data_IF_677156966820
#
_entry.id   IF_677156966820
#
_cell.length_a   1.000
_cell.length_b   1.000
_cell.length_c   1.000
_cell.angle_alpha   90.00
_cell.angle_beta   90.00
_cell.angle_gamma   90.00
#
_symmetry.space_group_name_H-M   'P 1'
#
loop_
_entity.id
_entity.type
_entity.pdbx_description
1 polymer ?
#
# COMPACT_ATOMS: atom_id res chain seq x y z
N UNK A 1 37.47 -25.69 -6.58
CA UNK A 1 36.86 -25.80 -7.45
C UNK A 1 35.31 -24.92 -7.05
N UNK A 2 35.05 -23.74 -7.28
CA UNK A 2 33.96 -22.71 -7.14
C UNK A 2 32.70 -23.59 -7.30
N UNK A 3 32.16 -23.79 -6.10
CA UNK A 3 30.55 -23.81 -6.17
C UNK A 3 29.83 -23.16 -7.13
N UNK A 4 28.87 -23.49 -8.03
CA UNK A 4 28.19 -22.70 -8.89
C UNK A 4 26.84 -22.33 -7.95
N UNK A 5 26.87 -20.80 -8.24
CA UNK A 5 26.04 -20.17 -7.16
C UNK A 5 24.75 -19.85 -7.90
N UNK A 6 23.46 -21.10 -7.69
CA UNK A 6 22.13 -21.04 -8.32
C UNK A 6 21.65 -20.05 -7.48
N UNK A 7 20.93 -19.28 -8.80
CA UNK A 7 19.71 -17.83 -8.62
C UNK A 7 18.86 -18.13 -7.80
N UNK A 8 18.27 -18.15 -5.95
CA UNK A 8 17.33 -18.16 -5.44
C UNK A 8 16.30 -17.62 -6.21
N UNK A 9 15.06 -18.18 -5.96
CA UNK A 9 13.89 -17.90 -7.02
C UNK A 9 12.94 -17.97 -5.69
N UNK A 10 11.90 -17.07 -5.29
CA UNK A 10 10.76 -17.77 -4.51
C UNK A 10 9.94 -18.86 -5.30
N UNK A 11 9.13 -19.51 -4.65
CA UNK A 11 8.22 -20.43 -5.16
C UNK A 11 6.88 -20.05 -5.74
N UNK A 12 6.03 -20.60 -6.86
CA UNK A 12 4.62 -20.23 -7.43
C UNK A 12 3.80 -21.36 -6.67
N UNK A 13 2.90 -20.75 -6.02
CA UNK A 13 1.66 -20.59 -5.00
C UNK A 13 0.61 -20.79 -5.41
N UNK A 14 0.48 -20.50 -7.15
CA UNK A 14 -0.80 -20.27 -7.76
C UNK A 14 -1.54 -21.53 -7.23
N UNK A 15 -1.64 -22.66 -7.42
CA UNK A 15 -2.46 -24.10 -7.23
C UNK A 15 -3.10 -23.80 -5.51
N UNK A 16 -2.43 -23.39 -4.45
CA UNK A 16 -2.63 -23.56 -3.49
C UNK A 16 -3.23 -22.16 -3.25
N UNK A 17 -2.74 -20.97 -3.19
CA UNK A 17 -3.67 -19.78 -3.44
C UNK A 17 -5.14 -19.94 -4.52
N UNK A 18 -4.93 -20.31 -5.44
CA UNK A 18 -6.54 -21.19 -6.01
C UNK A 18 -7.47 -21.73 -5.12
N UNK A 19 -6.56 -22.61 -4.51
CA UNK A 19 -7.64 -23.44 -3.34
C UNK A 19 -8.43 -22.70 -2.57
N UNK A 20 -7.29 -21.95 -1.79
CA UNK A 20 -8.00 -21.15 -0.41
C UNK A 20 -8.99 -19.74 -1.27
N UNK A 21 -8.72 -19.01 -2.40
CA UNK A 21 -9.63 -18.51 -2.62
C UNK A 21 -10.88 -19.20 -3.03
N UNK A 22 -11.07 -20.17 -3.58
CA UNK A 22 -12.47 -21.18 -3.89
C UNK A 22 -12.81 -21.12 -2.54
N UNK A 23 -12.12 -21.70 -1.62
CA UNK A 23 -13.06 -21.56 -0.38
C UNK A 23 -13.54 -20.80 0.24
N UNK A 24 -12.89 -19.68 0.30
CA UNK A 24 -13.29 -18.06 0.88
C UNK A 24 -14.60 -17.50 0.00
N UNK A 25 -14.23 -17.62 -1.27
CA UNK A 25 -15.47 -17.55 -2.07
C UNK A 25 -16.84 -18.40 -1.62
N UNK A 26 -16.75 -19.57 -1.24
CA UNK A 26 -17.87 -20.47 -1.37
C UNK A 26 -18.29 -20.21 0.18
N UNK A 27 -17.50 -19.65 1.29
CA UNK A 27 -18.11 -19.29 2.70
C UNK A 27 -18.60 -17.75 2.48
N UNK A 28 -18.57 -17.11 1.34
CA UNK A 28 -18.55 -15.55 1.60
C UNK A 28 -19.90 -15.42 0.50
N UNK A 29 -19.91 -16.46 -0.29
CA UNK A 29 -20.80 -16.28 -1.33
C UNK A 29 -20.57 -15.36 -2.11
N UNK A 30 -19.79 -15.30 -2.77
CA UNK A 30 -19.23 -13.58 -3.05
C UNK A 30 -17.84 -13.66 -4.26
N UNK A 31 -17.33 -13.32 -4.66
CA UNK A 31 -16.21 -13.11 -5.76
C UNK A 31 -14.98 -12.08 -4.55
N UNK A 32 -14.02 -12.90 -4.54
CA UNK A 32 -12.74 -12.15 -3.46
C UNK A 32 -11.69 -11.86 -4.66
N UNK A 33 -11.31 -10.62 -4.33
CA UNK A 33 -10.54 -9.84 -5.64
C UNK A 33 -8.95 -9.95 -3.95
N UNK A 34 -7.85 -10.44 -4.09
CA UNK A 34 -6.55 -9.84 -3.39
C UNK A 34 -5.72 -8.90 -3.50
N UNK A 35 -5.54 -8.08 -3.19
CA UNK A 35 -4.25 -6.95 -3.17
C UNK A 35 -3.16 -7.52 -2.12
N UNK A 36 -1.88 -7.57 -2.84
CA UNK A 36 -0.79 -7.88 -1.37
C UNK A 36 0.45 -6.97 -1.85
N UNK A 37 1.12 -6.29 -1.47
CA UNK A 37 2.18 -6.13 -1.07
C UNK A 37 3.15 -6.98 0.15
N UNK A 38 4.08 -7.68 -0.43
CA UNK A 38 5.63 -7.65 0.21
C UNK A 38 6.38 -6.23 0.83
N UNK A 39 7.31 -6.66 1.81
CA UNK A 39 8.35 -5.93 2.64
C UNK A 39 8.44 -4.36 1.43
N UNK A 40 8.83 -5.15 0.49
CA UNK A 40 9.87 -3.99 -0.95
C UNK A 40 8.25 -3.89 -1.96
N UNK A 41 7.32 -3.88 -1.81
CA UNK A 41 6.01 -3.80 -2.61
C UNK A 41 5.38 -2.34 -2.36
N UNK A 42 4.53 -1.61 -3.47
CA UNK A 42 4.07 -0.26 -2.96
C UNK A 42 2.71 -0.48 -3.88
N UNK A 43 1.75 0.63 -3.45
CA UNK A 43 0.33 0.81 -4.29
C UNK A 43 1.26 1.69 -5.46
N UNK A 44 1.27 1.10 -6.80
CA UNK A 44 2.24 2.26 -7.74
C UNK A 44 1.23 2.51 -9.01
N UNK A 45 1.84 3.29 -10.18
CA UNK A 45 1.05 3.62 -11.52
C UNK A 45 0.63 2.35 -11.91
N UNK A 46 1.56 1.11 -12.25
CA UNK A 46 1.14 0.00 -12.69
C UNK A 46 0.32 -0.92 -12.36
N UNK A 47 -0.25 -0.73 -11.07
CA UNK A 47 -1.40 -1.61 -10.30
C UNK A 47 -2.49 -1.40 -11.15
N UNK A 48 -2.73 -0.21 -11.48
CA UNK A 48 -4.11 0.04 -11.80
C UNK A 48 -4.70 -0.93 -13.42
N UNK A 49 -3.26 -0.84 -13.84
CA UNK A 49 -3.43 -1.37 -15.36
C UNK A 49 -3.43 -3.49 -15.16
N UNK A 50 -2.23 -3.46 -14.23
CA UNK A 50 -2.75 -4.85 -13.93
C UNK A 50 -3.85 -5.23 -13.06
N UNK A 51 -4.91 -4.37 -12.71
CA UNK A 51 -6.26 -4.48 -11.90
C UNK A 51 -7.17 -4.72 -12.68
N UNK A 52 -6.64 -3.90 -13.47
CA UNK A 52 -7.95 -3.87 -14.49
C UNK A 52 -8.06 -5.25 -15.75
N UNK A 53 -6.82 -6.15 -15.83
CA UNK A 53 -7.16 -7.56 -16.16
C UNK A 53 -7.56 -8.62 -15.39
N UNK A 54 -7.32 -8.36 -13.96
CA UNK A 54 -8.71 -8.97 -13.01
C UNK A 54 -9.62 -8.53 -12.78
N UNK A 55 -10.30 -7.77 -12.90
CA UNK A 55 -11.69 -6.92 -12.72
C UNK A 55 -12.18 -7.89 -14.33
N UNK A 56 -12.14 -7.51 -15.01
CA UNK A 56 -12.53 -8.05 -16.28
C UNK A 56 -12.93 -9.50 -16.52
N UNK A 57 -12.12 -10.61 -15.03
CA UNK A 57 -12.07 -11.87 -14.74
C UNK A 57 -13.04 -11.95 -13.78
N UNK A 58 -13.54 -11.52 -12.81
CA UNK A 58 -14.13 -11.32 -11.63
C UNK A 58 -15.80 -11.08 -12.54
N UNK A 59 -15.78 -10.55 -13.77
CA UNK A 59 -17.21 -9.77 -14.13
C UNK A 59 -17.90 -8.71 -13.53
N UNK A 60 -19.76 -8.18 -13.86
CA UNK A 60 -19.80 -7.32 -13.14
C UNK A 60 -21.08 -8.21 -11.58
N UNK A 61 -20.41 -8.03 -10.54
CA UNK A 61 -21.35 -8.74 -9.02
C UNK A 61 -21.83 -7.64 -8.13
N UNK A 62 -23.07 -8.18 -7.59
CA UNK A 62 -23.42 -7.43 -6.72
C UNK A 62 -22.25 -6.66 -5.04
N UNK A 63 -21.76 -7.96 -5.00
CA UNK A 63 -20.82 -8.03 -3.80
C UNK A 63 -19.53 -8.59 -4.17
N UNK A 64 -18.33 -7.76 -3.95
CA UNK A 64 -16.68 -7.83 -4.21
C UNK A 64 -16.30 -7.92 -2.77
N UNK A 65 -15.52 -8.43 -2.55
CA UNK A 65 -14.96 -9.00 -1.44
C UNK A 65 -13.32 -8.08 -1.96
N UNK A 66 -12.26 -7.35 -1.41
CA UNK A 66 -11.02 -6.86 -1.68
C UNK A 66 -10.18 -7.23 -0.21
N UNK A 67 -9.32 -8.69 -0.28
CA UNK A 67 -8.76 -8.66 0.70
C UNK A 67 -7.54 -7.30 0.45
N UNK A 68 -6.70 -6.65 1.54
CA UNK A 68 -5.94 -5.89 1.49
C UNK A 68 -4.96 -6.43 2.65
N UNK A 69 -3.78 -6.06 2.23
CA UNK A 69 -2.19 -6.44 3.06
C UNK A 69 -1.43 -5.56 2.11
N UNK A 70 -1.21 -4.42 2.65
CA UNK A 70 -0.11 -3.45 2.76
C UNK A 70 0.36 -2.60 3.44
N UNK A 71 1.65 -2.15 3.18
CA UNK A 71 2.01 -0.58 3.78
C UNK A 71 1.87 0.73 3.30
N UNK A 72 1.21 0.53 2.11
CA UNK A 72 1.08 1.66 1.05
C UNK A 72 1.55 2.02 -0.30
N UNK A 73 1.64 3.49 -0.47
CA UNK A 73 2.17 3.95 -2.05
C UNK A 73 1.43 5.02 -2.10
N UNK A 74 1.07 4.92 -3.37
CA UNK A 74 0.05 6.16 -3.44
C UNK A 74 -1.28 6.43 -3.77
N UNK A 75 -1.69 7.22 -2.72
CA UNK A 75 -2.97 7.56 -2.88
C UNK A 75 -3.74 7.58 -3.89
N UNK A 76 -3.32 8.44 -4.78
CA UNK A 76 -3.91 8.48 -6.04
C UNK A 76 -4.64 7.24 -6.66
N UNK A 77 -3.31 6.42 -6.78
CA UNK A 77 -3.71 4.98 -7.24
C UNK A 77 -4.53 4.19 -6.92
N UNK A 78 -4.99 4.09 -5.23
CA UNK A 78 -5.58 3.95 -4.54
C UNK A 78 -7.18 4.27 -4.52
N UNK A 79 -7.27 5.79 -4.99
CA UNK A 79 -8.46 6.10 -5.66
C UNK A 79 -8.87 5.53 -7.10
N UNK A 80 -7.83 5.36 -7.95
CA UNK A 80 -8.03 5.18 -9.17
C UNK A 80 -8.62 3.41 -9.01
N UNK A 81 -8.11 2.67 -8.33
CA UNK A 81 -8.12 1.47 -8.25
C UNK A 81 -9.25 0.99 -7.55
N UNK A 82 -9.83 1.75 -6.15
CA UNK A 82 -11.39 1.70 -6.06
C UNK A 82 -12.19 1.97 -7.14
N UNK A 83 -12.70 2.81 -7.79
CA UNK A 83 -13.12 3.40 -8.89
C UNK A 83 -13.25 2.40 -9.42
N UNK A 84 -12.37 1.84 -10.21
CA UNK A 84 -12.44 0.46 -11.10
C UNK A 84 -13.15 -0.37 -10.54
N UNK A 85 -12.95 -0.95 -9.48
CA UNK A 85 -13.28 -2.24 -8.54
C UNK A 85 -14.91 -2.27 -8.40
N UNK A 86 -14.96 -0.48 -7.79
CA UNK A 86 -16.72 0.12 -7.86
C UNK A 86 -17.18 -0.02 -8.87
N UNK A 87 -16.93 0.18 -10.33
CA UNK A 87 -17.24 -0.01 -11.64
C UNK A 87 -18.02 -1.26 -11.76
N UNK A 88 -17.50 -2.35 -11.03
CA UNK A 88 -17.65 -3.77 -11.24
C UNK A 88 -18.80 -4.24 -10.03
N UNK A 89 -18.72 -3.75 -9.25
CA UNK A 89 -20.20 -3.97 -8.02
C UNK A 89 -20.82 -3.14 -7.31
N UNK A 90 -21.98 -3.17 -7.25
CA UNK A 90 -22.74 -2.44 -5.99
C UNK A 90 -22.27 -2.19 -4.57
N UNK A 91 -21.92 -3.34 -4.16
CA UNK A 91 -21.16 -3.27 -2.76
C UNK A 91 -19.47 -4.29 -2.88
N UNK A 92 -19.07 -3.07 -2.12
CA UNK A 92 -17.31 -3.33 -2.35
C UNK A 92 -17.43 -3.78 -0.45
N UNK A 93 -16.32 -4.76 -0.07
CA UNK A 93 -16.06 -4.65 1.24
C UNK A 93 -14.92 -5.11 1.21
N UNK A 94 -14.44 -4.53 1.87
CA UNK A 94 -12.55 -4.49 2.51
C UNK A 94 -12.17 -5.27 3.36
N UNK A 95 -11.63 -6.77 3.09
CA UNK A 95 -11.33 -7.64 4.07
C UNK A 95 -9.75 -7.52 4.90
N UNK A 96 -9.40 -6.93 5.84
CA UNK A 96 -7.98 -6.48 6.26
C UNK A 96 -8.15 -7.25 7.40
N UNK A 97 -6.94 -8.39 7.33
CA UNK A 97 -6.69 -9.45 8.00
C UNK A 97 -5.61 -8.69 9.01
N UNK A 98 -4.65 -7.92 8.29
CA UNK A 98 -3.76 -7.68 9.25
C UNK A 98 -2.67 -6.40 8.58
N UNK A 99 -1.94 -5.69 8.67
CA UNK A 99 -1.65 -4.63 8.00
C UNK A 99 -2.15 -4.18 6.84
N UNK A 100 -2.49 -2.72 7.11
CA UNK A 100 -3.69 -1.85 5.76
C UNK A 100 -3.11 -0.15 6.34
N UNK A 101 -2.12 0.01 5.84
CA UNK A 101 -1.29 1.18 5.97
C UNK A 101 -1.41 2.79 5.16
N UNK A 102 -0.95 3.61 5.27
CA UNK A 102 -1.87 4.87 4.39
C UNK A 102 -2.19 4.88 3.29
N UNK A 103 -1.77 4.50 1.87
CA UNK A 103 -2.66 4.60 0.56
C UNK A 103 -3.32 3.23 0.33
N UNK A 104 -3.34 2.09 1.89
CA UNK A 104 -3.88 0.93 1.43
C UNK A 104 -4.99 1.18 2.74
N UNK A 105 -4.76 2.31 3.81
CA UNK A 105 -6.21 2.47 4.36
C UNK A 105 -7.03 3.14 3.37
N UNK A 106 -6.70 4.01 2.51
CA UNK A 106 -7.37 4.88 1.70
C UNK A 106 -8.04 3.86 0.73
N UNK A 107 -7.40 2.72 0.27
CA UNK A 107 -8.31 1.56 -0.33
C UNK A 107 -9.09 0.99 0.36
N UNK A 108 -9.26 0.97 1.84
CA UNK A 108 -10.21 0.18 2.23
C UNK A 108 -11.30 1.04 2.54
N UNK A 109 -11.11 2.37 2.72
CA UNK A 109 -12.19 3.58 2.94
C UNK A 109 -13.56 4.00 2.12
N UNK A 110 -12.39 3.10 0.91
CA UNK A 110 -13.18 3.57 -0.29
C UNK A 110 -14.27 2.43 -0.36
N UNK A 111 -14.36 1.47 0.33
CA UNK A 111 -15.57 0.16 0.77
C UNK A 111 -16.58 0.46 1.77
N UNK A 112 -18.00 -0.07 1.25
CA UNK A 112 -19.11 0.31 1.93
C UNK A 112 -19.12 -0.47 3.73
N UNK A 113 -17.83 -1.14 3.47
CA UNK A 113 -18.07 -1.78 5.12
C UNK A 113 -15.98 -2.30 4.79
N UNK A 114 -15.58 -2.15 5.84
CA UNK A 114 -14.44 -2.84 6.36
C UNK A 114 -14.60 -3.81 7.79
N UNK A 115 -14.31 -5.05 6.78
CA UNK A 115 -14.10 -6.03 8.04
C UNK A 115 -12.57 -6.35 7.96
N UNK A 116 -12.08 -6.38 9.37
CA UNK A 116 -11.00 -6.00 10.17
C UNK A 116 -10.91 -7.49 11.08
N UNK A 117 -9.61 -8.40 10.94
CA UNK A 117 -9.35 -8.66 11.73
C UNK A 117 -8.64 -9.12 12.85
N UNK A 118 -8.28 -9.94 13.79
CA UNK A 118 -7.78 -9.66 15.01
C UNK A 118 -6.44 -9.01 14.95
N UNK A 119 -5.29 -9.02 14.42
CA UNK A 119 -4.32 -8.50 14.37
C UNK A 119 -4.33 -7.32 13.21
N UNK A 120 -5.65 -6.79 12.90
CA UNK A 120 -5.39 -5.98 11.77
C UNK A 120 -5.31 -4.70 12.58
N UNK A 121 -4.60 -3.49 11.43
CA UNK A 121 -4.86 -2.58 11.89
C UNK A 121 -4.60 -1.44 10.42
N UNK A 122 -5.36 -0.37 10.65
CA UNK A 122 -5.02 0.83 9.73
C UNK A 122 -4.63 1.80 10.35
N UNK A 123 -4.02 2.84 9.33
CA UNK A 123 -2.65 3.88 9.50
C UNK A 123 -2.91 5.24 9.86
N UNK A 124 -2.50 6.37 9.33
CA UNK A 124 -2.82 7.60 9.69
C UNK A 124 -2.83 7.56 7.99
N UNK A 125 -3.14 8.46 7.17
CA UNK A 125 -2.72 9.23 5.86
C UNK A 125 -2.42 10.28 5.51
N UNK A 126 -1.88 10.70 6.50
CA UNK A 126 -0.73 12.37 6.52
C UNK A 126 0.36 11.49 5.21
N UNK A 127 0.60 12.90 4.63
CA UNK A 127 1.41 12.92 3.49
C UNK A 127 3.19 13.66 4.17
N UNK A 128 3.99 12.76 4.15
CA UNK A 128 5.23 13.43 3.96
C UNK A 128 6.01 13.17 2.29
N UNK A 129 6.68 14.57 2.15
CA UNK A 129 7.30 14.32 0.98
C UNK A 129 8.59 14.48 0.93
N UNK A 130 9.54 13.77 -0.15
CA UNK A 130 11.21 14.30 -0.28
C UNK A 130 10.60 15.37 -1.72
N UNK A 131 10.99 16.82 -1.09
CA UNK A 131 11.36 17.80 -2.23
C UNK A 131 12.78 18.10 -2.99
N UNK A 132 13.74 18.22 -4.09
CA UNK A 132 14.27 18.49 -4.73
C UNK A 132 15.24 19.08 -3.85
N UNK A 133 14.01 20.15 -3.03
CA UNK A 133 14.81 21.79 -2.39
C UNK A 133 14.43 21.19 -0.53
N UNK A 134 14.30 19.33 -0.45
CA UNK A 134 14.42 18.81 0.69
C UNK A 134 15.71 18.93 1.60
N UNK A 135 15.93 19.21 2.77
CA UNK A 135 17.21 19.47 3.99
C UNK A 135 17.57 18.26 3.38
N UNK A 136 19.12 18.23 3.81
CA UNK A 136 19.78 16.89 3.61
C UNK A 136 20.46 16.44 5.06
N UNK A 137 20.69 15.21 5.18
CA UNK A 137 20.98 14.58 6.35
C UNK A 137 22.35 14.63 6.71
N UNK A 138 23.02 13.93 7.24
CA UNK A 138 24.25 13.65 7.22
C UNK A 138 25.23 13.27 6.34
N UNK A 139 24.44 12.04 5.62
CA UNK A 139 24.40 10.94 4.40
C UNK A 139 24.42 11.96 3.22
N UNK A 140 23.87 12.83 3.12
CA UNK A 140 23.77 13.48 2.16
C UNK A 140 22.28 13.49 1.12
N UNK A 141 21.76 12.37 2.08
CA UNK A 141 20.34 12.31 1.71
C UNK A 141 19.08 13.15 1.43
N UNK A 142 18.38 13.44 0.62
CA UNK A 142 17.54 14.20 1.07
C UNK A 142 16.11 13.52 2.25
N UNK A 143 15.99 14.76 3.28
CA UNK A 143 14.91 14.78 4.54
C UNK A 143 13.30 14.40 3.42
N UNK A 144 12.98 13.50 4.15
CA UNK A 144 11.27 13.55 4.19
C UNK A 144 10.45 14.60 5.12
N UNK A 145 10.09 15.40 4.64
CA UNK A 145 9.38 16.48 5.33
C UNK A 145 7.64 16.78 5.33
N UNK A 146 7.43 16.59 6.62
CA UNK A 146 5.84 16.60 6.83
C UNK A 146 5.23 17.46 7.18
N UNK A 147 3.97 18.45 6.90
CA UNK A 147 3.56 19.76 7.44
C UNK A 147 3.10 19.33 8.52
N UNK A 148 2.65 18.48 9.15
CA UNK A 148 2.22 18.21 10.43
C UNK A 148 3.76 18.21 11.52
N UNK A 149 4.40 17.86 11.26
CA UNK A 149 5.40 18.13 12.19
C UNK A 149 5.82 19.75 11.59
N UNK A 150 5.99 20.08 11.01
CA UNK A 150 6.09 21.69 10.89
C UNK A 150 5.18 22.35 11.65
N UNK A 151 3.81 21.95 11.58
CA UNK A 151 3.10 22.96 12.30
C UNK A 151 2.97 22.64 13.59
N UNK A 152 3.41 21.61 14.07
CA UNK A 152 3.69 20.74 15.47
C UNK A 152 5.25 21.92 15.99
N UNK A 153 5.75 22.33 15.40
CA UNK A 153 7.13 23.12 15.93
C UNK A 153 6.06 24.66 15.97
N UNK A 154 6.06 24.97 14.98
CA UNK A 154 4.62 26.29 15.10
C UNK A 154 4.03 26.18 16.07
N UNK A 155 3.30 25.27 16.82
CA UNK A 155 2.20 25.25 17.67
C UNK A 155 3.17 25.34 18.89
N UNK A 156 4.16 24.35 18.81
CA UNK A 156 5.16 24.26 20.19
C UNK A 156 5.81 25.96 20.93
N UNK A 157 6.45 26.35 19.43
CA UNK A 157 6.60 27.94 19.41
C UNK A 157 5.76 28.86 20.40
N UNK A 158 4.38 28.90 19.31
CA UNK A 158 3.41 29.81 19.90
C UNK A 158 2.78 29.74 21.64
N UNK A 159 3.38 28.42 21.82
CA UNK A 159 2.71 27.66 23.31
C UNK A 159 3.88 28.08 24.46
N UNK A 160 5.22 28.55 24.07
CA UNK A 160 6.08 28.79 24.80
C UNK A 160 6.83 29.95 24.63
N UNK A 161 6.19 30.79 23.94
CA UNK A 161 6.92 32.43 23.63
C UNK A 161 5.57 33.27 24.68
N UNK A 162 6.18 34.18 24.56
CA UNK A 162 5.07 35.88 25.33
C UNK A 162 5.59 36.42 24.32
N UNK A 163 5.87 36.22 22.95
CA UNK A 163 6.02 36.77 21.40
C UNK A 163 5.35 36.69 20.40
N UNK A 164 4.05 37.12 20.74
CA UNK A 164 2.97 36.41 19.55
C UNK A 164 2.66 37.04 17.95
N UNK A 165 3.86 38.12 17.95
CA UNK A 165 4.01 38.54 17.08
C UNK A 165 4.98 38.70 16.00
N UNK A 166 5.55 37.75 16.66
CA UNK A 166 6.60 37.45 15.13
C UNK A 166 6.40 36.00 14.75
N UNK A 167 6.88 36.36 12.99
CA UNK A 167 6.54 34.84 12.23
C UNK A 167 7.85 34.09 12.76
N UNK A 168 7.11 32.39 13.12
CA UNK A 168 8.16 31.31 13.11
C UNK A 168 8.73 31.08 11.48
N UNK A 169 7.88 31.31 10.76
CA UNK A 169 8.58 30.84 9.65
C UNK A 169 9.59 31.52 8.98
N UNK A 170 9.98 32.66 9.40
CA UNK A 170 11.10 33.36 8.92
C UNK A 170 12.07 32.63 9.03
N UNK A 171 12.23 31.79 10.81
CA UNK A 171 13.77 31.09 11.11
C UNK A 171 13.41 29.81 10.68
N UNK A 172 12.41 29.39 10.13
CA UNK A 172 11.87 28.09 9.36
C UNK A 172 12.61 27.42 8.18
N UNK A 173 12.65 29.18 7.55
CA UNK A 173 13.13 29.28 5.99
C UNK A 173 14.24 28.93 5.67
N UNK A 174 15.37 28.92 7.08
CA UNK A 174 16.43 28.98 7.13
C UNK A 174 16.87 27.54 6.69
N UNK A 175 16.19 26.57 7.43
CA UNK A 175 16.81 24.93 7.31
C UNK A 175 15.22 24.10 5.85
N UNK A 176 14.58 24.61 5.50
CA UNK A 176 13.55 24.00 5.04
C UNK A 176 12.69 25.05 3.87
N UNK A 177 13.19 24.76 3.04
CA UNK A 177 13.10 25.76 1.95
C UNK A 177 11.28 26.11 1.48
N UNK A 178 11.05 27.09 1.46
CA UNK A 178 9.91 27.86 0.99
C UNK A 178 8.57 27.37 0.60
N UNK A 179 9.34 26.58 -1.01
CA UNK A 179 8.71 25.69 -1.88
C UNK A 179 8.70 24.19 -1.23
N UNK A 180 9.18 23.56 0.01
CA UNK A 180 9.19 22.13 0.48
C UNK A 180 7.74 22.70 1.08
N UNK A 181 7.54 23.81 1.95
CA UNK A 181 6.03 23.61 2.65
C UNK A 181 5.28 23.54 1.93
N UNK A 182 5.34 24.65 0.91
CA UNK A 182 3.98 24.82 -0.45
C UNK A 182 4.08 23.63 -0.83
N UNK A 183 5.10 22.44 -1.07
CA UNK A 183 4.65 21.60 -1.63
C UNK A 183 3.72 20.32 -0.35
N UNK A 184 4.36 20.48 0.32
CA UNK A 184 3.95 19.44 1.46
C UNK A 184 2.32 19.81 1.73
N UNK A 185 2.22 21.28 1.78
CA UNK A 185 1.21 21.82 1.90
C UNK A 185 -0.39 21.25 0.90
N UNK A 186 0.39 21.10 -0.37
CA UNK A 186 -0.13 20.40 -1.48
C UNK A 186 -0.86 19.21 -0.96
N UNK A 187 0.52 18.37 -0.63
CA UNK A 187 0.40 16.82 -0.61
C UNK A 187 -0.46 16.92 0.28
N UNK A 188 -1.03 17.56 1.29
CA UNK A 188 -2.04 16.92 2.84
C UNK A 188 -3.30 17.80 2.31
N UNK A 189 -3.28 18.70 1.78
CA UNK A 189 -4.96 19.07 1.10
C UNK A 189 -5.17 18.13 -0.07
N UNK A 190 -4.23 17.02 -0.80
CA UNK A 190 -4.25 16.33 -1.43
C UNK A 190 -4.89 15.15 -0.67
N UNK A 191 -3.90 14.73 0.22
CA UNK A 191 -4.26 13.57 0.95
C UNK A 191 -5.82 13.74 1.45
N UNK A 192 -6.45 14.64 2.24
CA UNK A 192 -7.34 14.93 2.56
C UNK A 192 -8.81 14.64 1.43
N UNK A 193 -8.67 15.79 0.59
CA UNK A 193 -9.62 15.65 -0.56
C UNK A 193 -9.71 13.56 -1.15
N UNK A 194 -8.56 13.14 -1.21
CA UNK A 194 -8.56 11.86 -1.83
C UNK A 194 -9.64 10.60 -0.64
N UNK A 195 -9.30 11.17 0.70
CA UNK A 195 -9.99 10.75 1.73
C UNK A 195 -11.33 11.31 1.61
N UNK A 196 -11.95 12.15 1.89
CA UNK A 196 -13.36 12.89 1.27
C UNK A 196 -13.70 11.66 -0.05
N UNK A 197 -13.06 12.06 -0.88
CA UNK A 197 -13.66 11.46 -2.21
C UNK A 197 -14.29 10.28 -2.35
N UNK A 198 -12.93 8.99 -1.65
CA UNK A 198 -13.07 7.90 -1.14
C UNK A 198 -14.72 7.62 -0.13
N UNK A 199 -14.62 8.10 0.64
CA UNK A 199 -15.79 7.89 1.37
C UNK A 199 -16.97 8.42 1.54
N UNK A 200 -16.91 9.59 0.27
CA UNK A 200 -18.67 9.58 -0.55
C UNK A 200 -19.08 8.83 -1.14
N UNK A 201 -18.39 8.06 -1.58
CA UNK A 201 -18.63 6.54 -2.45
C UNK A 201 -20.08 5.70 -1.77
N UNK A 202 -19.79 6.19 0.11
CA UNK A 202 -20.91 5.12 0.70
C UNK A 202 -21.30 6.13 1.85
N UNK A 203 -20.55 7.46 2.25
CA UNK A 203 -21.69 8.04 2.98
C UNK A 203 -21.78 9.13 2.81
N UNK A 204 -23.35 9.37 2.41
CA UNK A 204 -24.08 11.33 2.29
C UNK A 204 -23.73 11.97 3.33
N UNK A 205 -23.36 12.04 4.26
CA UNK A 205 -22.93 13.27 5.46
C UNK A 205 -21.83 13.50 4.98
N UNK A 206 -21.79 15.01 4.37
CA UNK A 206 -20.18 15.50 3.94
C UNK A 206 -19.70 16.34 5.73
N UNK A 207 -20.22 16.27 6.89
CA UNK A 207 -20.04 16.89 7.68
C UNK A 207 -18.91 15.52 7.82
N UNK A 208 -19.51 14.16 8.22
CA UNK A 208 -18.71 13.28 8.44
C UNK A 208 -18.13 12.41 7.61
N UNK A 209 -18.14 12.93 6.30
CA UNK A 209 -16.77 12.25 5.74
C UNK A 209 -15.85 13.61 5.68
N UNK A 210 -15.57 14.76 5.92
CA UNK A 210 -15.15 15.65 6.31
C UNK A 210 -14.31 15.39 7.76
N UNK A 211 -14.56 15.05 8.67
CA UNK A 211 -14.22 14.75 10.42
C UNK A 211 -13.61 13.45 10.02
N UNK A 212 -14.18 12.34 9.41
CA UNK A 212 -13.17 11.04 9.07
C UNK A 212 -11.77 11.64 8.26
N UNK A 213 -11.81 12.32 7.36
CA UNK A 213 -10.64 12.15 6.74
C UNK A 213 -9.74 13.24 7.59
N UNK A 214 -10.47 14.34 7.72
CA UNK A 214 -9.51 15.46 8.93
C UNK A 214 -8.65 14.35 10.21
N UNK A 215 -9.12 13.51 10.94
CA UNK A 215 -9.04 13.12 11.77
C UNK A 215 -7.89 11.53 11.12
N UNK A 216 -8.06 10.72 10.13
CA UNK A 216 -6.97 10.10 9.56
C UNK A 216 -5.51 10.80 9.31
N UNK A 217 -5.93 12.23 8.67
CA UNK A 217 -5.09 12.97 8.25
C UNK A 217 -4.14 13.38 9.74
N UNK A 218 -4.86 13.97 10.30
CA UNK A 218 -3.94 15.00 11.74
C UNK A 218 -4.51 14.60 13.00
N UNK A 219 -5.29 13.79 13.40
CA UNK A 219 -5.36 13.06 14.53
C UNK A 219 -4.72 12.08 15.17
N UNK A 220 -3.71 11.77 14.41
CA UNK A 220 -3.07 10.79 15.08
C UNK A 220 -1.54 11.12 15.35
N UNK A 221 -0.57 10.95 16.59
CA UNK A 221 0.59 11.77 16.92
C UNK A 221 2.32 10.79 16.24
N UNK A 222 1.29 9.76 14.66
CA UNK A 222 2.54 9.26 14.32
C UNK A 222 1.93 8.67 13.03
N UNK A 223 2.87 9.01 11.82
CA UNK A 223 1.94 7.91 10.48
C UNK A 223 1.93 6.45 10.78
N UNK A 224 3.26 6.04 11.93
CA UNK A 224 2.53 4.04 11.55
C UNK A 224 1.52 4.38 12.89
N UNK A 225 0.72 5.13 13.67
CA UNK A 225 0.46 4.79 14.45
C UNK A 225 -1.06 3.77 14.01
N UNK A 226 -1.52 2.63 15.25
CA UNK A 226 -1.91 1.91 14.76
C UNK A 226 -3.40 2.03 15.12
N UNK A 227 -4.27 1.99 13.96
CA UNK A 227 -6.02 2.12 14.28
C UNK A 227 -6.92 0.89 14.12
N UNK A 228 -6.58 0.03 15.58
CA UNK A 228 -7.35 -0.89 15.89
C UNK A 228 -9.04 -0.90 15.77
N UNK A 229 -9.66 -1.97 15.34
CA UNK A 229 -10.85 -1.95 15.06
C UNK A 229 -12.09 -1.39 15.84
N UNK A 230 -11.90 -0.74 17.26
CA UNK A 230 -12.44 -0.09 18.32
C UNK A 230 -12.44 1.33 17.95
N UNK A 231 -11.24 1.94 17.87
CA UNK A 231 -10.66 3.13 17.34
C UNK A 231 -11.12 3.61 15.87
N UNK A 232 -11.72 2.62 14.77
CA UNK A 232 -11.69 2.94 13.17
C UNK A 232 -13.35 3.10 13.46
N UNK A 233 -13.47 2.43 14.48
CA UNK A 233 -15.59 2.40 14.90
C UNK A 233 -15.67 3.72 15.72
N UNK A 234 -14.75 4.30 16.44
CA UNK A 234 -14.93 5.76 17.15
C UNK A 234 -14.56 6.91 16.15
N UNK A 235 -13.88 6.59 15.26
CA UNK A 235 -13.44 7.78 14.41
C UNK A 235 -14.66 8.02 13.25
N UNK A 236 -15.52 6.81 13.24
CA UNK A 236 -16.74 6.69 12.62
C UNK A 236 -16.66 5.77 10.99
N UNK A 237 -15.75 5.20 11.13
CA UNK A 237 -15.74 4.12 9.78
C UNK A 237 -17.00 2.98 10.43
N UNK A 238 -17.53 2.11 9.12
CA UNK A 238 -18.06 1.18 9.04
C UNK A 238 -17.47 0.01 9.49
N UNK A 239 -16.99 -0.15 10.77
CA UNK A 239 -15.85 -1.30 10.71
C UNK A 239 -16.75 -2.80 11.42
N UNK A 240 -16.35 -4.09 11.10
CA UNK A 240 -16.87 -5.47 11.62
C UNK A 240 -15.85 -6.07 11.98
N UNK A 241 -15.78 -7.04 12.96
CA UNK A 241 -14.81 -8.15 13.00
C UNK A 241 -14.90 -9.35 11.85
N UNK A 242 -14.26 -9.43 11.13
CA UNK A 242 -14.02 -10.61 10.29
C UNK A 242 -14.11 -12.08 10.97
N UNK A 243 -15.46 -13.28 10.55
CA UNK A 243 -15.54 -14.35 11.40
C UNK A 243 -14.32 -14.81 11.48
N UNK A 244 -14.00 -15.82 12.62
CA UNK A 244 -12.97 -16.53 12.57
C UNK A 244 -12.22 -17.51 11.67
N UNK A 245 -13.16 -18.23 11.14
CA UNK A 245 -13.02 -18.78 10.24
C UNK A 245 -12.75 -18.33 8.66
N UNK A 246 -13.12 -17.89 8.54
CA UNK A 246 -12.66 -16.72 7.32
C UNK A 246 -11.17 -15.81 7.56
N UNK A 247 -10.92 -15.37 8.55
CA UNK A 247 -9.78 -14.94 9.22
C UNK A 247 -8.84 -16.01 9.35
N UNK A 248 -9.01 -16.93 9.69
CA UNK A 248 -7.63 -17.88 9.72
C UNK A 248 -7.84 -18.52 7.99
N UNK A 249 -8.48 -18.57 7.03
CA UNK A 249 -8.45 -18.61 5.61
C UNK A 249 -7.68 -17.73 5.42
N UNK A 250 -7.82 -16.16 5.60
CA UNK A 250 -7.15 -15.40 5.02
C UNK A 250 -5.61 -15.16 5.31
N UNK A 251 -5.58 -15.69 6.79
CA UNK A 251 -4.02 -15.80 7.08
C UNK A 251 -3.30 -16.69 6.52
N UNK A 252 -3.94 -17.74 6.11
CA UNK A 252 -3.24 -19.34 5.17
C UNK A 252 -2.90 -18.46 4.30
N UNK A 253 -3.76 -17.30 3.50
CA UNK A 253 -3.92 -16.79 2.01
C UNK A 253 -2.51 -16.11 1.91
N UNK A 254 -2.21 -14.66 2.99
CA UNK A 254 -1.01 -14.57 3.25
C UNK A 254 0.20 -14.88 3.52
N UNK A 255 0.07 -16.34 4.62
CA UNK A 255 1.34 -17.27 4.89
C UNK A 255 1.79 -17.38 3.54
N UNK A 256 0.78 -17.90 2.23
CA UNK A 256 1.06 -18.32 1.02
C UNK A 256 1.54 -17.20 0.49
N UNK A 257 1.12 -16.03 0.05
CA UNK A 257 1.43 -14.83 -0.59
C UNK A 257 2.99 -14.31 0.02
N UNK A 258 3.01 -14.68 1.57
CA UNK A 258 4.66 -14.21 2.18
C UNK A 258 5.67 -15.40 1.77
N UNK A 259 5.54 -16.58 1.83
CA UNK A 259 6.03 -17.59 0.94
C UNK A 259 6.59 -17.51 -0.42
N UNK A 260 5.77 -16.99 -1.19
CA UNK A 260 6.12 -16.28 -2.70
C UNK A 260 6.74 -14.64 -2.76
N UNK A 261 6.34 -14.05 -1.61
CA UNK A 261 7.31 -13.05 -1.45
C UNK A 261 8.29 -12.92 -1.07
N UNK A 262 8.80 -14.00 -0.36
CA UNK A 262 9.99 -14.14 0.40
C UNK A 262 11.13 -13.07 -0.33
N UNK A 263 12.23 -12.91 0.71
CA UNK A 263 13.45 -12.49 0.76
C UNK A 263 13.91 -13.76 -0.35
N UNK A 264 14.91 -13.10 -1.96
CA UNK A 264 15.44 -13.56 -2.86
C UNK A 264 16.63 -13.52 -3.33
N UNK A 265 17.68 -12.84 -2.35
CA UNK A 265 18.79 -12.35 -2.43
C UNK A 265 19.88 -13.60 -2.85
N UNK A 266 20.94 -13.33 -3.68
CA UNK A 266 21.96 -14.37 -3.97
C UNK A 266 23.00 -13.56 -4.41
N UNK A 267 24.05 -13.80 -3.27
CA UNK A 267 25.40 -12.76 -2.88
C UNK A 267 26.12 -13.64 -3.70
N UNK A 268 27.07 -12.96 -4.96
CA UNK A 268 28.29 -13.44 -5.60
C UNK A 268 29.37 -13.30 -4.68
N UNK A 269 29.78 -12.25 -4.46
CA UNK A 269 30.67 -11.48 -3.34
C UNK A 269 30.08 -10.06 -2.85
N UNK A 270 31.78 -9.61 -2.15
CA UNK A 270 31.07 -8.86 -1.05
C UNK A 270 30.45 -7.64 -1.92
N UNK A 271 30.35 -7.14 -3.05
CA UNK A 271 29.73 -6.17 -3.83
C UNK A 271 29.21 -6.71 -5.11
N UNK A 272 29.15 -7.81 -5.29
CA UNK A 272 27.37 -8.32 -6.26
C UNK A 272 26.62 -9.24 -5.28
N UNK A 273 25.70 -9.13 -5.85
CA UNK A 273 24.13 -9.79 -5.88
C UNK A 273 23.11 -9.75 -6.43
N UNK A 274 22.17 -10.46 -6.29
CA UNK A 274 21.15 -10.92 -7.10
C UNK A 274 19.66 -11.06 -6.25
N UNK A 275 18.67 -10.35 -6.65
CA UNK A 275 17.45 -9.98 -5.86
C UNK A 275 16.32 -10.79 -7.39
N UNK A 276 15.72 -11.38 -6.60
CA UNK A 276 14.80 -11.59 -7.49
C UNK A 276 12.99 -11.96 -6.98
N UNK A 277 12.39 -11.04 -6.42
CA UNK A 277 11.49 -11.03 -4.89
C UNK A 277 10.57 -10.40 -6.52
N UNK A 278 9.35 -11.27 -5.65
CA UNK A 278 7.76 -10.79 -6.03
C UNK A 278 7.39 -10.03 -4.98
N UNK A 279 7.06 -8.65 -5.05
CA UNK A 279 7.25 -7.26 -4.94
C UNK A 279 5.55 -6.84 -4.66
N UNK A 280 4.98 -7.19 -5.24
CA UNK A 280 2.92 -6.63 -5.59
C UNK A 280 2.44 -8.11 -5.88
N UNK A 281 1.30 -8.55 -5.17
CA UNK A 281 0.46 -9.77 -6.52
C UNK A 281 -0.89 -9.15 -6.06
N UNK A 282 -1.45 -9.42 -6.88
CA UNK A 282 -3.05 -9.26 -7.34
C UNK A 282 -3.69 -10.39 -7.59
N UNK A 283 -4.98 -11.34 -7.27
CA UNK A 283 -4.91 -12.57 -7.80
C UNK A 283 -6.86 -12.51 -7.57
N UNK A 284 -7.67 -13.22 -8.59
CA UNK A 284 -8.65 -13.38 -7.96
C UNK A 284 -9.26 -15.23 -8.43
N UNK A 285 -10.01 -15.40 -9.07
CA UNK A 285 -10.21 -16.69 -9.35
C UNK A 285 -9.92 -16.79 -10.64
N UNK A 286 -8.91 -17.50 -10.91
CA UNK A 286 -8.30 -18.31 -11.98
C UNK A 286 -7.56 -17.54 -12.84
N UNK A 287 -7.08 -15.75 -12.14
CA UNK A 287 -6.24 -15.23 -12.30
C UNK A 287 -5.29 -15.11 -11.67
N UNK A 288 -3.88 -14.82 -11.59
CA UNK A 288 -2.68 -14.22 -10.78
C UNK A 288 -1.71 -13.02 -11.75
N UNK A 289 -1.85 -11.89 -11.12
CA UNK A 289 -0.97 -11.04 -11.74
C UNK A 289 -0.18 -10.15 -10.37
N UNK A 290 1.39 -10.43 -11.00
CA UNK A 290 2.52 -10.05 -9.93
C UNK A 290 3.73 -9.45 -10.71
N UNK A 291 4.28 -8.69 -9.83
CA UNK A 291 5.69 -8.07 -10.22
C UNK A 291 6.30 -8.46 -10.03
N UNK A 292 7.73 -9.02 -10.46
CA UNK A 292 8.82 -9.57 -10.09
C UNK A 292 9.34 -8.56 -10.13
N UNK A 293 10.43 -8.11 -9.49
CA UNK A 293 12.02 -8.19 -9.27
C UNK A 293 13.12 -9.01 -9.99
N UNK A 294 13.80 -8.63 -10.78
CA UNK A 294 14.57 -9.74 -11.61
C UNK A 294 16.17 -8.56 -11.88
N UNK A 295 16.82 -8.53 -10.85
CA UNK A 295 18.19 -7.89 -10.82
C UNK A 295 19.03 -8.18 -10.55
N UNK A 296 20.33 -7.82 -11.43
CA UNK A 296 21.82 -7.65 -10.35
C UNK A 296 21.98 -6.30 -9.84
N UNK A 297 22.64 -6.15 -8.44
CA UNK A 297 23.41 -5.16 -7.55
C UNK A 297 24.96 -5.46 -7.97
N UNK A 298 25.75 -3.96 -8.01
CA UNK A 298 26.93 -3.38 -8.08
C UNK A 298 27.14 -2.72 -6.84
N UNK A 299 27.73 -3.06 -5.62
CA UNK A 299 28.25 -1.89 -4.82
C UNK A 299 29.49 -1.20 -5.23
N UNK A 300 29.08 0.12 -5.43
CA UNK A 300 30.46 0.76 -6.27
C UNK A 300 31.08 1.35 -5.40
N UNK A 301 32.51 1.15 -4.78
CA UNK A 301 33.09 1.89 -3.38
C UNK A 301 33.35 3.05 -3.74
N UNK A 302 34.17 3.76 -4.96
CA UNK A 302 34.19 4.77 -5.14
C UNK A 302 32.66 5.84 -4.86
N UNK A 303 31.99 5.30 -5.24
CA UNK A 303 30.64 6.25 -5.25
C UNK A 303 29.91 5.82 -3.70
N UNK A 304 30.03 4.88 -3.21
CA UNK A 304 29.02 4.93 -1.29
C UNK A 304 28.36 4.12 -1.94
N UNK A 305 27.40 3.47 -2.86
CA UNK A 305 26.27 3.74 -3.49
C UNK A 305 25.99 1.89 -4.21
N UNK A 306 24.80 1.66 -3.87
CA UNK A 306 24.75 0.42 -4.63
C UNK A 306 24.25 0.58 -6.66
N UNK A 307 24.42 0.22 -7.23
CA UNK A 307 24.30 0.55 -8.89
C UNK A 307 23.31 -0.92 -9.01
N UNK A 308 21.97 -0.97 -9.70
CA UNK A 308 21.14 -1.69 -10.73
C UNK A 308 22.04 -1.80 -11.72
N UNK A 309 22.02 -3.17 -11.94
CA UNK A 309 22.65 -3.80 -13.42
C UNK A 309 21.40 -5.07 -14.07
N UNK A 310 21.25 -5.10 -14.98
CA UNK A 310 20.55 -6.10 -15.51
C UNK A 310 19.49 -6.54 -15.25
N UNK A 311 18.57 -5.28 -15.03
CA UNK A 311 17.09 -5.28 -14.66
C UNK A 311 16.00 -5.59 -15.82
N UNK A 312 15.60 -6.80 -15.61
CA UNK A 312 14.75 -7.65 -15.70
C UNK A 312 13.44 -7.86 -15.62
N UNK A 313 12.85 -7.05 -13.84
CA UNK A 313 12.08 -6.87 -13.54
C UNK A 313 11.28 -6.31 -14.90
N UNK A 314 9.74 -7.71 -14.32
CA UNK A 314 8.33 -7.96 -14.79
C UNK A 314 7.16 -7.91 -14.31
N UNK A 315 6.58 -7.27 -14.87
CA UNK A 315 4.55 -7.56 -14.72
C UNK A 315 4.84 -9.45 -15.01
N UNK A 316 4.12 -10.46 -14.50
CA UNK A 316 3.56 -11.17 -15.36
C UNK A 316 1.63 -11.90 -14.63
N UNK A 317 1.72 -12.36 -15.67
CA UNK A 317 0.40 -12.63 -15.59
C UNK A 317 0.04 -14.24 -15.39
N UNK A 318 -0.48 -15.09 -14.55
CA UNK A 318 -1.23 -16.67 -14.94
C UNK A 318 -2.45 -16.85 -14.58
N UNK A 319 -2.88 -17.72 -15.86
CA UNK A 319 -4.10 -17.75 -15.73
C UNK A 319 -4.80 -19.54 -15.75
N UNK A 320 -5.85 -20.03 -15.37
CA UNK A 320 -6.16 -21.50 -15.04
C UNK A 320 -7.15 -20.96 -16.78
N UNK A 321 -6.79 -21.98 -17.47
CA UNK A 321 -6.87 -21.88 -18.94
C UNK A 321 -7.66 -22.83 -19.16
N UNK A 322 -9.00 -23.89 -19.31
CA UNK A 322 -9.29 -25.14 -19.42
C UNK A 322 -8.76 -26.23 -19.20
N UNK A 323 -7.90 -25.73 -17.48
CA UNK A 323 -7.31 -26.76 -16.29
C UNK A 323 -5.99 -26.27 -16.46
N UNK A 324 -5.39 -26.14 -17.84
CA UNK A 324 -4.04 -25.86 -17.23
C UNK A 324 -3.75 -24.81 -16.87
N UNK A 325 -2.52 -24.29 -16.16
CA UNK A 325 -1.93 -23.03 -15.93
C UNK A 325 -1.15 -22.07 -17.25
N UNK A 326 -1.37 -21.34 -17.56
CA UNK A 326 -0.70 -20.59 -19.23
C UNK A 326 0.13 -19.26 -18.02
N UNK A 327 1.48 -19.08 -17.80
CA UNK A 327 2.04 -18.34 -17.60
C UNK A 327 2.76 -17.33 -18.32
N UNK A 328 2.45 -15.90 -18.78
CA UNK A 328 2.89 -14.75 -19.78
C UNK A 328 3.35 -13.83 -18.85
N UNK A 329 4.59 -13.35 -19.98
CA UNK A 329 5.08 -11.84 -19.15
C UNK A 329 3.72 -10.85 -19.56
N UNK A 330 3.56 -9.79 -18.52
CA UNK A 330 2.48 -8.88 -18.87
C UNK A 330 2.93 -7.82 -18.78
N UNK A 331 3.08 -6.91 -20.22
CA UNK A 331 3.17 -5.44 -20.41
C UNK A 331 2.42 -4.16 -19.98
N UNK A 332 2.92 -3.48 -18.87
CA UNK A 332 2.15 -2.74 -18.39
C UNK A 332 2.51 -1.09 -18.61
#
# INVERSE_FOLDING_TARGET
MSAEITIKQPPRLFPQTQQLIAEIERQLNAPLLCYWNGRMGSICGNDVLALYHIVEQIQQHDTIYLFIKSDGGSGREALRMINLIRGHCQKLISLVPLECASAATMMAIGADEIHMGTMAYLSSVDTSLTHDLSPLDRDNDRVSVSLDELNRVVRLWQNNTKDTDSNPYKSLFEYVHPLVIGAVDRAESLSIRLCEELLSYHIGDTERVRNIANMLNSGYPSHGYPILIKEAQRIGLNVKQIDKTINDLLLDLNATYSEMGQRAITDFDDTHSHSNEILNIMEARDIQVFYQNDKDWFYRTEERRWLTLNDNSKWHIVQQIDGEEQHDVLHL
#
